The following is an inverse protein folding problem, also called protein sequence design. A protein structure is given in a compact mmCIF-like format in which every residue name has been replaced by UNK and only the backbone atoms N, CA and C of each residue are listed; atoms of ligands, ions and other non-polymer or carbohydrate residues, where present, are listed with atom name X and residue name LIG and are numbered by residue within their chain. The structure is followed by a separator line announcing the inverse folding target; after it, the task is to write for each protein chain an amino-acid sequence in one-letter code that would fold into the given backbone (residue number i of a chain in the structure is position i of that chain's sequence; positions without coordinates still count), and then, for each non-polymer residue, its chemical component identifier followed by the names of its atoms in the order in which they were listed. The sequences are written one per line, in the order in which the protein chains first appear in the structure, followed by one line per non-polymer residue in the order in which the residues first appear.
data_IF_812167076234
#
_entry.id   IF_812167076234
#
_cell.length_a   1.000
_cell.length_b   1.000
_cell.length_c   1.000
_cell.angle_alpha   90.00
_cell.angle_beta   90.00
_cell.angle_gamma   90.00
#
_symmetry.space_group_name_H-M   'P 1'
#
loop_
_entity.id
_entity.type
_entity.pdbx_description
1 polymer ?
#
# COMPACT_ATOMS: atom_id res chain seq x y z
N UNK A 1 4.61 -6.58 69.35
CA UNK A 1 5.09 -7.52 67.83
C UNK A 1 5.20 -6.51 67.08
N UNK A 2 6.47 -6.30 66.64
CA UNK A 2 6.76 -5.32 65.82
C UNK A 2 6.25 -5.50 64.29
N UNK A 3 6.05 -4.51 63.06
CA UNK A 3 5.90 -4.73 61.99
C UNK A 3 6.95 -4.60 61.49
N UNK A 4 7.23 -6.00 60.33
CA UNK A 4 8.39 -5.81 59.59
C UNK A 4 8.50 -4.67 58.22
N UNK A 5 9.83 -4.07 58.29
CA UNK A 5 10.04 -3.11 56.64
C UNK A 5 10.57 -4.39 55.63
N UNK A 6 10.08 -4.53 54.52
CA UNK A 6 9.98 -4.78 53.17
C UNK A 6 11.13 -4.24 52.65
N UNK A 7 12.53 -4.51 52.01
CA UNK A 7 13.58 -3.93 51.67
C UNK A 7 13.25 -3.89 49.83
N UNK A 8 13.56 -3.23 48.91
CA UNK A 8 12.95 -3.19 47.60
C UNK A 8 14.65 -4.66 46.73
N UNK A 9 14.36 -4.84 45.98
CA UNK A 9 15.33 -6.04 44.98
C UNK A 9 15.73 -5.41 43.87
N UNK A 10 17.30 -5.50 43.73
CA UNK A 10 17.97 -4.82 42.87
C UNK A 10 17.49 -5.78 41.55
N UNK A 11 17.05 -5.25 40.81
CA UNK A 11 17.21 -6.07 38.65
C UNK A 11 18.67 -5.85 38.96
N UNK A 12 19.34 -6.92 37.67
CA UNK A 12 20.11 -7.04 37.41
C UNK A 12 19.83 -6.23 35.78
N UNK A 13 20.71 -5.57 35.35
CA UNK A 13 20.50 -5.57 33.08
C UNK A 13 21.47 -7.04 32.91
N UNK A 14 21.19 -7.42 32.38
CA UNK A 14 21.38 -8.22 30.95
C UNK A 14 21.62 -7.21 29.87
N UNK A 15 22.81 -7.15 29.25
CA UNK A 15 23.20 -6.78 28.00
C UNK A 15 22.62 -8.27 27.20
N UNK A 16 21.86 -8.08 26.08
CA UNK A 16 21.21 -8.82 24.89
C UNK A 16 21.92 -8.31 24.04
N UNK A 17 22.81 -8.61 23.56
CA UNK A 17 23.53 -9.07 22.06
C UNK A 17 22.22 -9.11 21.15
N UNK A 18 22.31 -7.63 19.87
CA UNK A 18 20.95 -8.22 19.04
C UNK A 18 22.02 -8.41 17.52
N UNK A 19 22.25 -9.97 17.24
CA UNK A 19 22.80 -10.08 16.37
C UNK A 19 21.61 -9.40 14.95
N UNK A 20 21.95 -9.11 14.12
CA UNK A 20 21.59 -8.72 12.78
C UNK A 20 21.58 -9.75 12.04
N UNK A 21 19.79 -10.03 12.17
CA UNK A 21 19.64 -11.13 11.03
C UNK A 21 19.32 -10.22 9.59
N UNK A 22 20.00 -10.90 9.12
CA UNK A 22 19.64 -10.52 7.53
C UNK A 22 18.22 -11.49 6.84
N UNK A 23 16.93 -10.07 6.74
CA UNK A 23 16.19 -10.89 6.36
C UNK A 23 16.05 -10.84 4.95
N UNK A 24 15.49 -12.13 4.04
CA UNK A 24 15.50 -11.97 2.95
C UNK A 24 14.39 -11.26 2.79
N UNK A 25 14.95 -10.23 1.11
CA UNK A 25 13.81 -9.10 0.80
C UNK A 25 12.01 -10.18 0.18
N UNK A 26 11.79 -9.32 0.71
CA UNK A 26 10.33 -10.01 0.31
C UNK A 26 10.16 -10.37 -1.60
N UNK A 27 9.75 -10.79 -2.25
CA UNK A 27 9.00 -10.71 -3.31
C UNK A 27 8.91 -9.82 -4.03
N UNK A 28 9.57 -9.50 -5.02
CA UNK A 28 9.60 -7.77 -5.66
C UNK A 28 8.52 -8.05 -6.39
N UNK A 29 7.03 -7.40 -6.49
CA UNK A 29 6.43 -7.53 -7.95
C UNK A 29 6.56 -6.25 -8.30
N UNK A 30 7.32 -6.37 -9.49
CA UNK A 30 7.75 -4.95 -9.79
C UNK A 30 7.14 -4.73 -10.87
N UNK A 31 6.63 -6.47 -11.72
CA UNK A 31 5.85 -5.80 -13.09
C UNK A 31 4.53 -6.78 -12.91
N UNK A 32 3.31 -5.77 -13.38
CA UNK A 32 1.77 -6.47 -13.29
C UNK A 32 2.29 -7.76 -14.11
N UNK A 33 1.57 -8.98 -13.81
CA UNK A 33 1.68 -10.47 -14.80
C UNK A 33 1.06 -10.00 -15.72
N UNK A 34 1.61 -10.26 -16.91
CA UNK A 34 1.24 -10.25 -18.43
C UNK A 34 0.98 -11.31 -18.93
N UNK A 35 -0.31 -11.45 -18.48
CA UNK A 35 -1.15 -12.99 -18.80
C UNK A 35 -1.15 -12.91 -20.11
N UNK A 36 0.06 -13.76 -21.07
CA UNK A 36 -0.47 -14.18 -22.65
C UNK A 36 -1.93 -14.68 -22.63
N UNK A 37 -2.84 -14.26 -23.54
CA UNK A 37 -4.05 -15.03 -23.75
C UNK A 37 -3.84 -16.37 -24.33
N UNK A 38 -4.47 -17.09 -23.08
CA UNK A 38 -4.65 -18.50 -22.86
C UNK A 38 -4.45 -19.32 -24.30
N UNK A 39 -3.45 -20.27 -24.57
CA UNK A 39 -2.95 -21.09 -25.71
C UNK A 39 -4.25 -22.28 -25.36
N UNK A 40 -4.82 -22.39 -25.98
CA UNK A 40 -6.34 -23.01 -26.05
C UNK A 40 -6.17 -24.24 -25.18
N UNK A 41 -6.37 -24.56 -24.25
CA UNK A 41 -6.55 -26.11 -23.50
C UNK A 41 -7.97 -26.79 -24.19
N UNK A 42 -7.43 -28.05 -24.27
CA UNK A 42 -8.82 -28.55 -24.86
C UNK A 42 -9.85 -28.66 -23.76
N UNK A 43 -10.78 -27.42 -24.20
CA UNK A 43 -11.87 -27.61 -23.39
C UNK A 43 -13.17 -29.20 -22.42
N UNK A 44 -12.52 -29.33 -21.68
CA UNK A 44 -13.63 -30.67 -21.45
C UNK A 44 -14.83 -30.46 -20.77
N UNK A 45 -15.55 -31.38 -21.92
CA UNK A 45 -17.07 -30.74 -22.58
C UNK A 45 -18.00 -30.42 -21.44
N UNK A 46 -18.48 -28.71 -21.34
CA UNK A 46 -19.18 -28.33 -20.82
C UNK A 46 -20.58 -29.28 -20.60
N UNK A 47 -21.11 -29.35 -19.42
CA UNK A 47 -22.47 -30.42 -19.55
C UNK A 47 -23.60 -29.24 -19.04
N UNK A 48 -24.40 -29.38 -20.70
CA UNK A 48 -25.41 -28.32 -19.89
C UNK A 48 -26.05 -26.91 -19.28
N UNK A 49 -25.58 -25.75 -20.09
CA UNK A 49 -25.95 -25.03 -19.83
C UNK A 49 -27.15 -23.90 -20.75
N UNK A 50 -27.84 -25.05 -21.37
CA UNK A 50 -28.90 -24.93 -22.79
C UNK A 50 -29.79 -25.45 -22.45
N UNK A 51 -31.40 -24.08 -22.74
CA UNK A 51 -32.65 -24.83 -22.66
C UNK A 51 -32.83 -26.05 -23.72
N UNK A 52 -33.61 -27.37 -22.27
CA UNK A 52 -34.42 -27.93 -23.33
C UNK A 52 -35.47 -27.53 -24.43
N UNK A 53 -36.40 -28.12 -25.57
CA UNK A 53 -36.88 -28.02 -26.45
C UNK A 53 -37.89 -27.35 -25.69
N UNK A 54 -38.24 -27.85 -24.86
CA UNK A 54 -39.58 -28.13 -23.60
C UNK A 54 -39.56 -26.84 -22.87
N UNK A 55 -38.12 -26.53 -22.12
CA UNK A 55 -38.19 -25.15 -21.60
C UNK A 55 -37.88 -23.90 -22.09
N UNK A 56 -37.60 -23.64 -23.38
CA UNK A 56 -37.35 -23.43 -24.47
C UNK A 56 -39.10 -22.48 -24.82
N UNK A 57 -39.86 -23.37 -25.06
CA UNK A 57 -41.35 -23.42 -25.22
C UNK A 57 -42.50 -22.77 -24.22
N UNK A 58 -41.80 -22.93 -23.31
CA UNK A 58 -42.14 -22.57 -21.87
C UNK A 58 -41.84 -21.26 -21.86
N UNK A 59 -40.67 -20.64 -21.93
CA UNK A 59 -40.08 -19.34 -21.62
C UNK A 59 -40.48 -18.66 -22.71
N UNK A 60 -40.73 -18.96 -23.97
CA UNK A 60 -41.36 -18.15 -25.05
C UNK A 60 -43.20 -17.33 -24.19
N UNK A 61 -43.87 -18.77 -23.94
CA UNK A 61 -45.08 -18.77 -23.65
C UNK A 61 -44.85 -17.46 -22.38
N UNK A 62 -44.35 -17.61 -21.03
CA UNK A 62 -44.01 -16.94 -20.23
C UNK A 62 -43.79 -15.21 -20.94
N UNK A 63 -42.82 -15.29 -21.89
CA UNK A 63 -42.26 -13.92 -22.13
C UNK A 63 -43.64 -12.88 -22.59
N UNK A 64 -44.38 -13.65 -23.46
CA UNK A 64 -45.53 -13.30 -24.40
C UNK A 64 -46.84 -12.93 -23.00
N UNK A 65 -46.64 -13.70 -21.89
CA UNK A 65 -47.08 -13.35 -21.11
C UNK A 65 -47.25 -12.22 -19.69
N UNK A 66 -45.79 -11.47 -20.17
CA UNK A 66 -45.23 -10.45 -19.49
C UNK A 66 -46.35 -9.55 -20.28
N UNK A 67 -47.00 -9.05 -21.35
CA UNK A 67 -47.94 -8.52 -21.97
C UNK A 67 -49.51 -8.82 -21.47
N UNK A 68 -49.98 -9.65 -20.47
CA UNK A 68 -51.03 -9.80 -20.64
C UNK A 68 -51.51 -8.37 -20.05
N UNK A 69 -53.06 -8.54 -19.80
CA UNK A 69 -53.87 -7.34 -18.98
C UNK A 69 -54.03 -7.96 -17.33
N UNK A 70 -53.67 -8.86 -17.31
CA UNK A 70 -54.22 -9.20 -16.15
C UNK A 70 -52.63 -9.41 -14.48
N UNK A 71 -52.87 -8.76 -14.19
CA UNK A 71 -51.63 -8.48 -13.26
C UNK A 71 -50.81 -9.93 -12.21
N UNK A 72 -51.92 -11.01 -11.93
CA UNK A 72 -51.85 -12.04 -11.17
C UNK A 72 -50.98 -12.95 -12.53
N UNK A 73 -51.67 -12.84 -14.17
CA UNK A 73 -51.10 -13.93 -15.34
C UNK A 73 -49.07 -12.76 -15.36
N UNK A 74 -48.79 -11.66 -14.91
CA UNK A 74 -47.63 -10.81 -15.45
C UNK A 74 -46.95 -11.66 -14.07
N UNK A 75 -47.21 -11.42 -13.39
CA UNK A 75 -46.62 -11.80 -11.89
C UNK A 75 -45.87 -12.85 -11.94
N UNK A 76 -46.94 -14.03 -12.37
CA UNK A 76 -46.51 -15.38 -11.81
C UNK A 76 -45.64 -15.65 -13.14
N UNK A 77 -45.92 -15.19 -14.41
CA UNK A 77 -44.81 -15.16 -15.70
C UNK A 77 -43.60 -14.61 -15.63
N UNK A 78 -43.40 -13.41 -14.47
CA UNK A 78 -41.97 -13.16 -14.14
C UNK A 78 -41.49 -14.06 -13.55
N UNK A 79 -42.24 -14.64 -12.44
CA UNK A 79 -41.21 -15.58 -11.44
C UNK A 79 -40.79 -17.13 -12.24
N UNK A 80 -41.97 -17.63 -12.63
CA UNK A 80 -41.40 -18.61 -13.51
C UNK A 80 -40.23 -18.27 -14.76
N UNK A 81 -39.85 -16.93 -15.27
CA UNK A 81 -39.02 -17.03 -15.63
C UNK A 81 -37.49 -16.68 -14.86
N UNK A 82 -37.93 -16.29 -13.68
CA UNK A 82 -36.58 -16.29 -12.38
C UNK A 82 -36.49 -17.42 -12.02
N UNK A 83 -37.83 -18.40 -11.78
CA UNK A 83 -37.08 -19.81 -11.68
C UNK A 83 -36.20 -20.28 -12.66
N UNK A 84 -36.63 -20.13 -14.06
CA UNK A 84 -35.71 -21.12 -15.40
C UNK A 84 -34.42 -20.21 -15.08
N UNK A 85 -33.74 -19.04 -14.81
CA UNK A 85 -32.41 -18.83 -14.48
C UNK A 85 -31.81 -17.97 -15.36
N UNK A 86 -30.51 -18.16 -15.86
CA UNK A 86 -29.82 -17.27 -16.76
C UNK A 86 -29.91 -17.82 -17.99
N UNK A 87 -30.57 -19.37 -18.38
CA UNK A 87 -30.46 -19.32 -19.91
C UNK A 87 -31.82 -18.85 -20.17
N UNK A 88 -32.11 -18.42 -19.55
CA UNK A 88 -33.91 -17.56 -20.64
C UNK A 88 -33.58 -16.07 -20.99
N UNK A 89 -32.22 -15.45 -20.10
CA UNK A 89 -31.91 -13.93 -20.88
C UNK A 89 -31.26 -13.66 -22.65
N UNK A 90 -30.85 -14.77 -23.08
CA UNK A 90 -31.04 -14.25 -24.56
C UNK A 90 -32.22 -14.12 -25.19
N UNK A 91 -33.67 -15.34 -24.79
CA UNK A 91 -34.46 -14.73 -25.07
C UNK A 91 -35.66 -13.68 -24.99
N UNK A 92 -35.51 -13.35 -23.33
CA UNK A 92 -35.90 -12.02 -23.02
C UNK A 92 -34.97 -10.71 -23.96
N UNK A 93 -34.03 -11.24 -24.40
CA UNK A 93 -33.13 -10.22 -25.07
C UNK A 93 -33.95 -9.74 -27.02
N UNK A 94 -34.06 -10.71 -27.58
CA UNK A 94 -34.44 -11.38 -28.58
C UNK A 94 -36.05 -10.82 -28.61
N UNK A 95 -36.92 -11.05 -27.65
CA UNK A 95 -38.33 -10.16 -27.32
C UNK A 95 -38.11 -8.52 -27.65
N UNK A 96 -37.23 -8.07 -26.25
CA UNK A 96 -37.48 -6.93 -26.70
C UNK A 96 -36.87 -6.10 -27.52
N UNK A 97 -36.22 -6.61 -28.99
CA UNK A 97 -35.57 -6.24 -29.84
C UNK A 97 -37.17 -6.56 -30.66
N UNK A 98 -38.23 -6.98 -30.69
CA UNK A 98 -39.57 -7.69 -31.29
C UNK A 98 -40.31 -6.79 -31.17
N UNK A 99 -40.67 -6.26 -29.94
CA UNK A 99 -41.56 -5.50 -28.94
C UNK A 99 -41.84 -4.50 -29.08
N UNK A 100 -42.73 -3.82 -29.55
CA UNK A 100 -43.68 -2.31 -29.47
C UNK A 100 -43.79 -2.33 -27.83
N UNK A 101 -44.50 -2.55 -27.02
CA UNK A 101 -44.95 -2.78 -25.74
C UNK A 101 -44.21 -2.74 -24.73
N UNK A 102 -44.15 -0.47 -24.20
CA UNK A 102 -43.53 -0.27 -23.48
C UNK A 102 -43.40 -1.06 -21.85
N UNK A 103 -44.55 -1.80 -21.45
CA UNK A 103 -44.39 -2.82 -20.08
C UNK A 103 -43.43 -3.62 -20.28
N UNK A 104 -43.59 -4.71 -21.28
CA UNK A 104 -43.11 -5.60 -21.78
C UNK A 104 -41.52 -5.30 -22.29
N UNK A 105 -41.07 -4.08 -22.53
CA UNK A 105 -39.95 -3.18 -22.55
C UNK A 105 -39.38 -3.47 -21.07
N UNK A 106 -39.72 -2.44 -20.10
CA UNK A 106 -39.38 -2.49 -18.71
C UNK A 106 -39.36 -4.11 -17.94
N UNK A 107 -40.50 -5.03 -18.07
CA UNK A 107 -40.42 -5.52 -17.14
C UNK A 107 -39.12 -6.69 -17.68
N UNK A 108 -39.08 -6.98 -19.01
CA UNK A 108 -38.20 -7.37 -19.59
C UNK A 108 -36.85 -7.15 -19.36
N UNK A 109 -36.66 -5.60 -19.11
CA UNK A 109 -35.12 -4.88 -18.61
C UNK A 109 -34.95 -5.72 -17.30
N UNK A 110 -36.20 -5.11 -16.26
CA UNK A 110 -35.84 -5.54 -15.32
C UNK A 110 -35.40 -7.02 -14.81
N UNK A 111 -36.63 -8.04 -15.34
CA UNK A 111 -36.20 -9.36 -15.28
C UNK A 111 -34.69 -9.58 -16.00
N UNK A 112 -33.79 -9.31 -16.89
CA UNK A 112 -32.67 -9.65 -17.28
C UNK A 112 -31.56 -9.17 -16.38
N UNK A 113 -32.01 -8.00 -15.61
CA UNK A 113 -31.01 -7.36 -14.37
C UNK A 113 -30.86 -8.50 -13.45
N UNK A 114 -31.95 -8.45 -13.07
CA UNK A 114 -32.02 -9.47 -11.59
C UNK A 114 -31.68 -11.20 -11.61
N UNK A 115 -32.20 -11.62 -13.26
CA UNK A 115 -31.48 -12.56 -13.69
C UNK A 115 -29.75 -13.00 -13.60
N UNK A 116 -29.29 -11.49 -14.24
CA UNK A 116 -27.89 -11.62 -14.40
C UNK A 116 -27.04 -11.51 -13.02
N UNK A 117 -27.99 -10.47 -12.20
CA UNK A 117 -27.26 -10.55 -10.59
C UNK A 117 -27.21 -11.75 -10.06
N UNK A 118 -28.76 -12.47 -10.04
CA UNK A 118 -28.74 -13.96 -9.32
C UNK A 118 -27.66 -14.94 -10.06
N UNK A 119 -27.65 -14.98 -11.55
CA UNK A 119 -26.91 -16.03 -11.55
C UNK A 119 -25.23 -15.45 -11.10
N UNK A 120 -24.67 -13.92 -10.99
CA UNK A 120 -23.32 -13.30 -11.11
C UNK A 120 -23.39 -14.04 -9.41
N UNK A 121 -24.00 -14.30 -8.20
CA UNK A 121 -24.26 -14.29 -7.10
C UNK A 121 -24.50 -15.47 -6.89
N UNK A 122 -24.84 -16.85 -7.60
CA UNK A 122 -24.93 -18.42 -7.87
C UNK A 122 -23.18 -18.56 -7.86
N UNK A 123 -22.44 -17.84 -8.94
CA UNK A 123 -21.13 -18.27 -9.67
C UNK A 123 -19.98 -17.31 -8.26
N UNK A 124 -20.54 -16.65 -7.32
CA UNK A 124 -19.74 -16.08 -6.65
C UNK A 124 -19.69 -17.06 -5.50
N UNK A 125 -21.12 -16.94 -5.13
CA UNK A 125 -21.51 -18.77 -3.83
C UNK A 125 -20.34 -19.91 -4.32
N UNK A 126 -20.37 -20.46 -5.69
CA UNK A 126 -19.72 -21.15 -5.98
C UNK A 126 -18.00 -21.39 -5.96
N UNK A 127 -17.91 -20.04 -6.11
CA UNK A 127 -16.21 -19.47 -6.17
C UNK A 127 -15.80 -19.32 -4.89
N UNK A 128 -16.68 -18.86 -3.82
CA UNK A 128 -16.31 -19.00 -2.44
C UNK A 128 -16.23 -20.58 -1.93
N UNK A 129 -16.97 -21.05 -2.18
CA UNK A 129 -17.11 -22.47 -1.96
C UNK A 129 -15.88 -23.46 -2.42
N UNK A 130 -15.07 -22.58 -3.63
CA UNK A 130 -13.47 -23.33 -3.92
C UNK A 130 -13.48 -23.99 -5.02
N UNK A 131 -14.95 -23.77 -5.68
CA UNK A 131 -14.79 -24.51 -7.65
C UNK A 131 -14.29 -23.80 -7.93
N UNK A 132 -13.88 -24.15 -9.45
CA UNK A 132 -13.47 -23.70 -10.59
C UNK A 132 -14.00 -22.18 -11.56
N UNK A 133 -13.98 -21.43 -10.40
CA UNK A 133 -15.44 -20.13 -11.65
C UNK A 133 -14.33 -19.75 -12.42
N UNK A 134 -14.68 -19.56 -13.57
CA UNK A 134 -13.68 -18.83 -14.66
C UNK A 134 -14.59 -17.18 -14.36
N UNK A 135 -13.68 -16.28 -13.83
CA UNK A 135 -13.77 -14.98 -13.44
C UNK A 135 -12.41 -14.34 -13.99
N UNK A 136 -12.93 -12.99 -14.90
CA UNK A 136 -12.24 -12.40 -15.76
C UNK A 136 -11.11 -11.43 -14.56
N UNK A 137 -10.32 -11.68 -14.82
CA UNK A 137 -9.05 -11.06 -13.81
C UNK A 137 -9.05 -12.22 -12.19
N UNK A 138 -9.38 -13.01 -12.39
CA UNK A 138 -8.95 -13.94 -11.16
C UNK A 138 -7.47 -14.38 -11.15
N UNK A 139 -7.41 -15.20 -12.36
CA UNK A 139 -5.87 -15.50 -12.62
C UNK A 139 -4.69 -14.51 -12.37
N UNK A 140 -5.07 -13.25 -12.96
CA UNK A 140 -3.89 -12.40 -12.05
C UNK A 140 -3.41 -12.19 -10.97
N UNK A 141 -4.94 -12.35 -10.20
CA UNK A 141 -5.06 -12.18 -8.95
C UNK A 141 -4.35 -12.85 -7.72
N UNK A 142 -4.78 -14.05 -8.66
CA UNK A 142 -4.60 -15.59 -7.80
C UNK A 142 -2.54 -15.35 -7.94
N UNK A 143 -2.21 -14.84 -8.97
CA UNK A 143 -0.66 -14.81 -8.80
C UNK A 143 -0.45 -14.10 -7.75
N UNK A 144 -0.72 -12.47 -7.56
CA UNK A 144 -0.43 -11.67 -6.79
C UNK A 144 -0.99 -12.25 -5.16
N UNK A 145 -1.86 -12.51 -4.82
CA UNK A 145 -2.69 -12.83 -3.63
C UNK A 145 -2.90 -14.59 -3.19
N UNK A 146 -2.41 -15.26 -4.45
CA UNK A 146 -2.37 -16.81 -3.87
C UNK A 146 -3.43 -17.36 -3.89
N UNK A 147 -3.60 -18.93 -3.90
CA UNK A 147 -5.04 -19.06 -3.75
C UNK A 147 -5.44 -19.86 -2.35
N UNK A 148 -6.27 -18.51 -1.72
CA UNK A 148 -7.23 -18.98 -0.35
C UNK A 148 -8.52 -18.19 0.12
N UNK A 149 -9.06 -18.69 0.89
CA UNK A 149 -10.50 -18.48 1.67
C UNK A 149 -10.60 -16.90 1.29
N UNK A 150 -9.43 -16.73 1.60
CA UNK A 150 -9.21 -14.98 2.17
C UNK A 150 -8.98 -14.04 0.91
N UNK A 151 -8.05 -14.80 0.04
CA UNK A 151 -7.67 -13.86 -1.22
C UNK A 151 -8.88 -13.86 -2.39
N UNK A 152 -9.54 -15.10 -2.27
CA UNK A 152 -11.17 -15.21 -2.89
C UNK A 152 -12.26 -13.68 -2.29
N UNK A 153 -12.02 -14.03 -0.71
CA UNK A 153 -13.04 -12.48 -0.06
C UNK A 153 -12.68 -12.05 -0.62
N UNK A 154 -11.69 -11.22 -0.90
CA UNK A 154 -11.03 -9.93 -1.40
C UNK A 154 -10.96 -9.50 -2.65
N UNK A 155 -10.64 -10.99 -3.07
CA UNK A 155 -11.36 -11.06 -4.97
C UNK A 155 -12.72 -10.63 -5.49
N UNK A 156 -13.44 -11.02 -4.63
CA UNK A 156 -15.07 -11.00 -4.83
C UNK A 156 -15.68 -9.50 -4.51
N UNK A 157 -14.82 -8.89 -3.36
CA UNK A 157 -15.32 -7.29 -3.20
C UNK A 157 -14.79 -6.41 -4.09
N UNK A 158 -13.40 -7.10 -4.26
CA UNK A 158 -12.81 -6.18 -5.97
C UNK A 158 -14.19 -6.43 -7.17
N UNK A 159 -14.51 -7.33 -7.47
CA UNK A 159 -15.20 -7.78 -8.62
C UNK A 159 -16.35 -6.86 -8.48
N UNK A 160 -17.59 -6.83 -6.95
CA UNK A 160 -18.58 -6.19 -6.80
C UNK A 160 -18.29 -4.88 -6.54
N UNK A 161 -17.12 -4.29 -5.92
CA UNK A 161 -17.02 -2.66 -5.42
C UNK A 161 -16.07 -1.92 -6.82
N UNK A 162 -15.40 -2.61 -8.07
CA UNK A 162 -14.64 -2.09 -8.36
C UNK A 162 -14.39 -2.89 -10.09
N UNK A 163 -15.51 -3.49 -10.72
CA UNK A 163 -15.57 -3.66 -11.80
C UNK A 163 -14.49 -3.54 -13.08
N UNK A 164 -14.36 -2.33 -13.42
CA UNK A 164 -13.85 -1.37 -14.14
C UNK A 164 -11.62 -1.43 -13.58
N UNK A 165 -11.10 -1.94 -11.95
CA UNK A 165 -10.31 -2.29 -11.63
C UNK A 165 -10.05 -3.65 -12.55
N UNK A 166 -11.14 -4.46 -12.53
CA UNK A 166 -10.79 -5.95 -12.69
C UNK A 166 -10.58 -6.63 -14.22
N UNK A 167 -11.56 -5.31 -14.71
CA UNK A 167 -11.10 -5.05 -16.22
C UNK A 167 -9.68 -4.56 -17.10
N UNK A 168 -9.27 -3.47 -16.12
CA UNK A 168 -8.42 -2.97 -16.41
C UNK A 168 -6.90 -4.24 -16.32
N UNK A 169 -6.75 -5.25 -15.88
CA UNK A 169 -5.97 -5.88 -15.59
C UNK A 169 -5.61 -7.03 -16.91
N UNK A 170 -6.68 -6.84 -17.61
CA UNK A 170 -6.30 -7.47 -18.90
C UNK A 170 -5.67 -6.75 -20.36
N UNK A 171 -6.02 -4.73 -19.70
CA UNK A 171 -5.78 -3.98 -20.58
C UNK A 171 -4.62 -3.06 -20.57
N UNK A 172 -4.24 -2.24 -21.37
CA UNK A 172 -3.20 -1.30 -21.00
C UNK A 172 -2.62 -0.65 -19.86
N UNK A 173 -1.35 -0.06 -19.60
CA UNK A 173 -1.20 0.86 -18.91
C UNK A 173 -2.23 2.04 -18.22
N UNK A 174 -2.96 2.59 -19.71
CA UNK A 174 -3.90 3.66 -19.94
C UNK A 174 -5.35 3.41 -19.08
N UNK A 175 -5.52 1.95 -19.24
CA UNK A 175 -7.12 1.38 -18.76
C UNK A 175 -6.78 1.12 -17.14
N UNK A 176 -5.28 0.93 -16.55
CA UNK A 176 -5.37 0.91 -15.20
C UNK A 176 -5.25 2.19 -14.62
N UNK A 177 -4.79 3.20 -15.11
CA UNK A 177 -4.67 4.34 -15.15
C UNK A 177 -6.40 5.20 -14.84
N UNK A 178 -6.98 4.11 -15.87
CA UNK A 178 -8.83 4.93 -16.20
C UNK A 178 -9.10 4.62 -14.83
N UNK A 179 -8.97 3.16 -14.39
CA UNK A 179 -9.48 2.33 -13.14
C UNK A 179 -9.20 2.97 -12.02
N UNK A 180 -7.90 3.28 -12.22
CA UNK A 180 -7.12 4.32 -10.86
C UNK A 180 -7.84 5.64 -10.65
N UNK A 181 -8.54 6.17 -11.33
CA UNK A 181 -9.66 7.31 -11.21
C UNK A 181 -10.92 6.84 -10.63
N UNK A 182 -11.49 5.59 -11.53
CA UNK A 182 -12.04 5.53 -10.72
C UNK A 182 -13.09 4.65 -9.53
N UNK A 183 -11.55 3.73 -9.11
CA UNK A 183 -11.75 3.69 -7.14
C UNK A 183 -11.33 5.20 -6.47
N UNK A 184 -10.98 5.74 -7.18
CA UNK A 184 -10.73 7.36 -6.38
C UNK A 184 -12.44 7.70 -6.32
N UNK A 185 -13.12 7.83 -7.33
CA UNK A 185 -14.10 8.63 -6.89
C UNK A 185 -15.27 7.88 -6.37
N UNK A 186 -15.23 6.24 -6.36
CA UNK A 186 -15.87 5.60 -5.62
C UNK A 186 -15.77 5.58 -3.96
N UNK A 187 -14.16 5.64 -3.49
CA UNK A 187 -13.93 5.86 -2.20
C UNK A 187 -14.31 6.96 -1.70
N UNK A 188 -14.41 8.46 -2.62
CA UNK A 188 -15.04 10.04 -2.27
C UNK A 188 -16.39 9.18 -1.90
N UNK A 189 -16.79 8.82 -2.89
CA UNK A 189 -18.53 9.14 -2.93
C UNK A 189 -19.42 8.25 -1.41
N UNK A 190 -17.95 6.80 -1.24
CA UNK A 190 -18.57 5.76 -0.24
C UNK A 190 -18.15 7.11 0.93
N UNK A 191 -17.31 8.05 1.20
CA UNK A 191 -17.13 8.66 2.15
C UNK A 191 -18.39 9.80 2.36
N UNK A 192 -18.75 10.55 1.21
CA UNK A 192 -19.95 11.12 1.56
C UNK A 192 -21.10 10.49 1.59
N UNK A 193 -21.46 9.69 1.55
CA UNK A 193 -22.67 8.95 2.39
C UNK A 193 -23.00 8.79 2.80
N UNK A 194 -24.25 8.93 3.78
CA UNK A 194 -24.85 8.91 5.02
C UNK A 194 -25.57 7.81 5.27
N UNK A 195 -25.15 6.83 6.50
CA UNK A 195 -23.86 6.86 7.04
C UNK A 195 -22.30 6.72 6.03
N UNK A 196 -20.85 7.04 6.21
CA UNK A 196 -20.05 6.63 5.46
C UNK A 196 -20.02 5.37 5.38
N UNK A 197 -19.54 5.09 4.25
CA UNK A 197 -19.14 3.15 4.21
C UNK A 197 -18.19 3.24 5.08
N UNK A 198 -18.05 1.85 5.49
CA UNK A 198 -16.80 1.40 6.22
C UNK A 198 -15.82 0.72 5.13
N UNK A 199 -14.58 1.63 5.51
CA UNK A 199 -13.19 1.21 4.21
C UNK A 199 -13.28 -0.30 4.75
N UNK A 200 -12.63 -1.60 3.84
CA UNK A 200 -11.94 -2.46 3.72
C UNK A 200 -10.84 -2.68 3.45
N UNK A 201 -9.68 -4.28 3.57
CA UNK A 201 -8.50 -4.15 3.00
C UNK A 201 -9.34 -4.15 1.19
N UNK A 202 -10.22 -4.72 0.95
CA UNK A 202 -10.41 -4.55 -0.48
C UNK A 202 -10.23 -3.31 -1.25
N UNK A 203 -10.73 -2.10 -0.59
CA UNK A 203 -10.34 -0.64 -0.75
C UNK A 203 -8.94 -0.21 -0.72
N UNK A 204 -8.06 -0.85 0.20
CA UNK A 204 -6.98 -0.56 0.27
C UNK A 204 -5.97 -1.62 -1.06
N UNK A 205 -6.63 -2.47 -1.27
CA UNK A 205 -5.94 -3.63 -2.50
C UNK A 205 -6.07 -2.87 -3.69
N UNK A 206 -7.21 -2.36 -3.99
CA UNK A 206 -8.20 -1.47 -5.13
C UNK A 206 -7.25 -0.21 -4.96
N UNK A 207 -6.71 0.57 -4.08
CA UNK A 207 -5.85 1.76 -4.31
C UNK A 207 -4.18 1.31 -5.04
N UNK A 208 -4.19 0.57 -3.91
CA UNK A 208 -2.11 -0.38 -4.53
C UNK A 208 -2.01 -0.97 -5.81
N UNK A 209 -2.78 -1.70 -6.51
CA UNK A 209 -2.97 -2.58 -7.28
C UNK A 209 -2.39 -1.97 -8.72
N UNK A 210 -2.86 -0.46 -8.77
CA UNK A 210 -2.93 0.24 -10.10
C UNK A 210 -1.04 0.73 -10.36
N UNK A 211 -0.75 1.00 -9.35
CA UNK A 211 0.34 1.66 -8.20
C UNK A 211 1.54 0.55 -9.04
N UNK A 212 1.33 -0.89 -8.67
CA UNK A 212 2.31 -1.80 -8.60
C UNK A 212 2.94 -1.95 -10.39
N UNK A 213 1.99 -1.56 -11.28
CA UNK A 213 2.28 -1.17 -12.76
C UNK A 213 2.96 0.12 -12.78
N UNK A 214 4.56 0.10 -12.91
CA UNK A 214 5.33 1.25 -13.13
C UNK A 214 5.21 2.26 -14.18
N UNK A 215 4.49 2.27 -15.11
CA UNK A 215 3.98 2.69 -16.51
C UNK A 215 2.68 3.27 -16.19
N UNK A 216 2.03 3.09 -14.85
CA UNK A 216 0.80 3.44 -14.55
C UNK A 216 1.15 5.22 -14.09
N UNK A 217 0.82 6.07 -14.24
CA UNK A 217 1.22 7.62 -13.63
C UNK A 217 0.77 7.33 -12.02
N UNK A 218 1.87 7.48 -11.44
CA UNK A 218 1.27 8.42 -9.82
C UNK A 218 1.03 9.78 -9.79
N UNK A 219 -0.15 10.41 -9.37
CA UNK A 219 -0.54 11.15 -8.86
C UNK A 219 -0.38 12.01 -7.39
N UNK A 220 0.21 12.98 -7.01
CA UNK A 220 -0.01 13.11 -5.76
C UNK A 220 -1.30 13.27 -4.82
N UNK A 221 -1.95 13.37 -5.48
CA UNK A 221 -3.68 13.25 -4.77
C UNK A 221 -3.96 11.69 -4.85
N UNK A 222 -3.59 11.12 -5.71
CA UNK A 222 -3.85 9.97 -5.28
C UNK A 222 -3.22 9.04 -4.37
N UNK A 223 -1.80 9.64 -4.31
CA UNK A 223 -0.86 8.95 -3.17
C UNK A 223 -1.65 9.48 -1.94
N UNK A 224 -1.99 10.22 -1.51
CA UNK A 224 -2.55 11.31 -0.52
C UNK A 224 -3.74 10.56 -0.08
N UNK A 225 -4.20 10.17 -0.91
CA UNK A 225 -5.84 9.02 -0.50
C UNK A 225 -5.20 7.49 -0.04
N UNK A 226 -4.21 7.28 -0.71
CA UNK A 226 -3.69 5.94 -0.25
C UNK A 226 -3.17 5.99 1.14
N UNK A 227 -2.55 6.63 1.30
CA UNK A 227 -2.17 6.81 2.67
C UNK A 227 -2.88 7.02 3.99
N UNK A 228 -3.65 7.83 3.15
CA UNK A 228 -5.26 7.90 4.09
C UNK A 228 -5.86 6.60 4.91
N UNK A 229 -6.10 6.30 3.15
CA UNK A 229 -6.81 4.40 3.20
C UNK A 229 -5.90 3.24 4.26
N UNK A 230 -4.51 3.39 4.01
CA UNK A 230 -3.27 2.32 4.64
C UNK A 230 -3.16 3.08 6.46
N UNK A 231 -3.80 3.80 6.91
CA UNK A 231 -3.52 4.59 8.19
C UNK A 231 -4.43 3.68 8.76
N UNK A 232 -5.82 3.51 7.87
CA UNK A 232 -6.93 3.10 9.05
C UNK A 232 -6.74 1.72 9.06
N UNK A 233 -7.74 0.98 10.06
CA UNK A 233 -7.64 0.19 10.73
C UNK A 233 -8.08 -1.46 10.28
N UNK A 234 -9.11 -1.58 9.37
CA UNK A 234 -8.73 -2.72 8.40
C UNK A 234 -7.42 -3.01 7.25
N UNK A 235 -6.60 -1.48 6.50
CA UNK A 235 -5.15 -1.94 6.08
C UNK A 235 -4.48 -1.71 6.87
N UNK A 236 -4.00 -1.23 8.20
CA UNK A 236 -3.02 -1.47 8.94
C UNK A 236 -3.05 -2.80 9.57
N UNK A 237 -4.23 -3.68 9.41
CA UNK A 237 -4.08 -5.20 10.02
C UNK A 237 -3.70 -6.07 8.62
N UNK A 238 -3.74 -5.51 7.73
CA UNK A 238 -3.64 -6.60 6.55
C UNK A 238 -1.84 -7.15 6.60
N UNK A 239 -0.92 -6.21 6.89
CA UNK A 239 0.58 -6.92 6.54
C UNK A 239 1.01 -7.92 7.81
N UNK A 240 -0.22 -8.12 8.85
CA UNK A 240 -0.05 -8.82 9.91
C UNK A 240 -0.75 -10.18 9.54
N UNK A 241 -1.74 -10.70 8.35
CA UNK A 241 -2.16 -11.36 8.12
C UNK A 241 -1.18 -12.21 7.33
N UNK A 242 -1.68 -13.75 7.71
CA UNK A 242 -0.61 -14.89 7.41
C UNK A 242 -0.80 -14.96 5.81
N UNK A 243 -2.17 -15.17 5.36
CA UNK A 243 -2.62 -15.45 4.12
C UNK A 243 -2.42 -14.21 3.37
N UNK A 244 -2.38 -13.06 3.56
CA UNK A 244 -2.63 -12.05 2.82
C UNK A 244 -1.64 -11.03 2.74
N UNK A 245 -0.63 -10.95 4.10
CA UNK A 245 -0.30 -10.13 4.48
C UNK A 245 1.24 -9.90 3.57
N UNK A 246 2.12 -10.77 3.24
CA UNK A 246 3.43 -11.20 2.38
C UNK A 246 2.79 -10.37 0.69
N UNK A 247 1.87 -10.60 0.38
CA UNK A 247 1.13 -10.18 -1.42
C UNK A 247 1.16 -8.37 -0.97
N UNK A 248 0.23 -8.21 -0.28
CA UNK A 248 -0.27 -7.02 0.54
C UNK A 248 1.17 -6.15 0.87
N UNK A 249 2.14 -6.85 1.40
CA UNK A 249 3.22 -5.81 1.38
C UNK A 249 4.25 -5.45 0.60
N UNK A 250 3.87 -6.57 -0.44
CA UNK A 250 4.91 -6.48 -1.60
C UNK A 250 4.22 -5.22 -2.69
N UNK A 251 2.82 -4.98 -2.56
CA UNK A 251 2.47 -3.74 -3.15
C UNK A 251 2.48 -2.48 -2.54
N UNK A 252 2.85 -2.87 -1.07
CA UNK A 252 2.92 -1.47 -0.57
C UNK A 252 4.25 -0.77 -1.03
N UNK A 253 5.28 -1.67 -1.10
CA UNK A 253 6.49 -1.62 -1.05
C UNK A 253 6.77 -1.51 -3.05
N UNK A 254 6.07 -1.92 -3.87
CA UNK A 254 5.65 -1.08 -5.03
C UNK A 254 5.50 0.21 -5.12
N UNK A 255 4.67 0.67 -4.43
CA UNK A 255 4.12 2.09 -4.12
C UNK A 255 5.33 2.54 -3.22
N UNK A 256 6.03 2.62 -2.54
CA UNK A 256 6.88 3.03 -1.53
C UNK A 256 8.21 3.41 -2.73
N UNK A 257 8.68 2.36 -3.45
CA UNK A 257 9.73 2.53 -4.59
C UNK A 257 9.93 4.16 -5.70
N UNK A 258 8.77 4.26 -5.56
CA UNK A 258 8.02 4.90 -6.52
C UNK A 258 7.53 6.69 -6.24
N UNK A 259 7.08 6.69 -5.11
CA UNK A 259 6.57 7.82 -4.09
C UNK A 259 6.63 9.42 -4.90
N UNK A 260 5.52 9.92 -5.21
CA UNK A 260 5.82 11.60 -6.02
C UNK A 260 6.41 12.24 -4.77
N UNK A 261 7.18 13.27 -5.35
CA UNK A 261 8.12 14.04 -4.85
C UNK A 261 7.08 14.89 -3.37
N UNK A 262 6.12 15.06 -4.18
CA UNK A 262 5.19 15.84 -3.29
C UNK A 262 4.87 15.17 -1.72
N UNK A 263 4.22 14.21 -1.94
CA UNK A 263 4.52 13.26 -0.46
C UNK A 263 5.54 12.50 -0.11
N UNK A 264 6.77 12.48 -0.81
CA UNK A 264 7.75 11.91 -0.22
C UNK A 264 8.38 11.53 1.33
N UNK A 265 8.68 12.99 1.97
CA UNK A 265 8.16 13.21 3.40
C UNK A 265 6.92 11.95 4.33
N UNK A 266 5.75 12.57 3.85
CA UNK A 266 4.96 11.15 4.67
C UNK A 266 5.33 10.10 4.21
N UNK A 267 6.00 9.46 2.92
CA UNK A 267 5.77 8.28 2.98
C UNK A 267 7.03 7.39 3.60
N UNK A 268 8.46 8.41 3.74
CA UNK A 268 9.58 8.19 4.41
C UNK A 268 8.77 8.01 6.08
N UNK A 269 8.19 8.86 5.87
CA UNK A 269 7.34 8.59 7.71
C UNK A 269 6.52 7.22 7.99
N UNK A 270 5.63 6.86 6.88
CA UNK A 270 5.11 5.48 6.76
C UNK A 270 6.39 4.74 6.89
N UNK A 271 7.24 4.75 6.12
CA UNK A 271 7.80 3.55 5.62
C UNK A 271 8.66 2.97 6.82
N UNK A 272 9.27 4.17 7.81
CA UNK A 272 9.99 4.28 8.70
C UNK A 272 9.55 3.78 10.53
N UNK A 273 8.03 3.94 10.50
CA UNK A 273 6.82 3.75 11.23
C UNK A 273 6.88 1.92 11.18
N UNK A 274 6.38 1.26 9.97
CA UNK A 274 6.79 -0.11 8.94
C UNK A 274 7.55 -0.56 8.60
N UNK A 275 8.88 -0.34 9.29
CA UNK A 275 10.28 -0.53 8.81
C UNK A 275 10.77 -1.16 7.44
N UNK A 276 10.37 -0.53 6.58
CA UNK A 276 10.38 -0.43 5.66
C UNK A 276 11.78 -0.66 4.71
N UNK A 277 12.31 -1.55 4.77
CA UNK A 277 13.64 -1.14 4.11
C UNK A 277 13.65 -0.72 2.61
N UNK A 278 12.27 -1.16 1.84
CA UNK A 278 12.41 -0.76 0.41
C UNK A 278 12.52 1.23 0.48
N UNK A 279 12.19 1.57 1.52
CA UNK A 279 12.22 3.42 1.58
C UNK A 279 13.56 3.69 1.30
N UNK A 280 14.91 2.94 1.78
CA UNK A 280 16.50 2.77 1.24
C UNK A 280 17.09 3.44 -0.47
N UNK A 281 16.52 2.57 -1.18
CA UNK A 281 16.66 3.12 -2.32
C UNK A 281 15.86 4.34 -2.87
N UNK A 282 14.93 4.71 -2.68
CA UNK A 282 14.45 5.74 -2.87
C UNK A 282 15.04 7.14 -2.06
N UNK A 283 15.48 6.86 -0.63
CA UNK A 283 16.13 7.92 -0.10
C UNK A 283 17.18 8.67 -0.54
N UNK A 284 18.21 7.41 -1.09
CA UNK A 284 19.21 7.28 -2.30
C UNK A 284 18.94 8.32 -3.25
N UNK A 285 17.74 8.08 -3.83
CA UNK A 285 17.08 9.02 -5.05
C UNK A 285 16.96 10.36 -4.99
N UNK A 286 15.91 10.47 -4.03
CA UNK A 286 15.73 11.66 -3.08
C UNK A 286 16.70 12.60 -3.13
N UNK A 287 17.99 11.85 -2.85
CA UNK A 287 19.59 13.19 -2.16
C UNK A 287 19.31 13.83 -3.57
N UNK A 288 19.05 12.96 -4.64
CA UNK A 288 19.01 13.61 -6.04
C UNK A 288 18.31 14.21 -7.05
N UNK A 289 16.97 13.91 -6.47
CA UNK A 289 16.48 14.46 -7.35
C UNK A 289 15.55 15.97 -6.86
N UNK A 290 15.80 16.56 -5.41
CA UNK A 290 15.60 17.32 -4.71
C UNK A 290 16.66 18.46 -3.64
N UNK A 291 16.32 19.91 -3.59
CA UNK A 291 16.78 20.22 -2.64
C UNK A 291 15.82 21.10 -1.40
N UNK A 292 14.75 20.68 -1.60
CA UNK A 292 13.98 21.18 -0.24
C UNK A 292 14.57 20.37 0.80
N UNK A 293 14.67 21.00 2.11
CA UNK A 293 15.84 20.82 3.41
C UNK A 293 14.92 19.94 3.97
N UNK A 294 13.62 20.17 4.16
CA UNK A 294 12.81 18.79 4.96
C UNK A 294 12.76 17.65 4.46
N UNK A 295 12.91 17.69 2.61
CA UNK A 295 12.71 16.15 2.43
C UNK A 295 13.60 15.73 2.50
N UNK A 296 15.05 16.33 2.44
CA UNK A 296 16.76 15.77 2.62
C UNK A 296 16.61 15.28 3.64
N UNK A 297 16.36 15.68 4.89
CA UNK A 297 16.27 15.13 6.35
C UNK A 297 15.72 14.01 6.39
N UNK A 298 14.72 14.17 5.75
CA UNK A 298 13.46 12.57 5.85
C UNK A 298 14.67 11.65 5.35
N UNK A 299 15.18 11.70 3.96
CA UNK A 299 15.73 10.90 3.35
C UNK A 299 16.88 10.52 4.11
N UNK A 300 17.68 11.17 4.99
CA UNK A 300 18.96 10.95 5.63
C UNK A 300 18.05 10.40 6.80
N UNK A 301 17.01 9.91 7.56
CA UNK A 301 16.64 9.60 8.31
C UNK A 301 16.37 8.38 8.47
N UNK A 302 16.02 7.82 6.91
CA UNK A 302 16.19 6.53 6.36
C UNK A 302 17.45 5.94 6.25
N UNK A 303 18.17 7.09 5.26
CA UNK A 303 19.62 6.24 5.40
C UNK A 303 20.45 5.93 6.71
N UNK A 304 19.62 6.67 7.75
CA UNK A 304 20.31 6.33 8.98
C UNK A 304 19.84 5.31 9.43
N UNK A 305 18.78 4.81 9.45
CA UNK A 305 17.82 3.51 9.48
C UNK A 305 18.19 2.39 9.09
N UNK A 306 18.37 2.06 7.31
CA UNK A 306 18.75 1.35 6.69
C UNK A 306 19.45 1.00 5.79
N UNK A 307 20.62 2.36 5.84
CA UNK A 307 21.72 2.40 5.51
C UNK A 307 22.96 1.73 6.11
N UNK A 308 24.41 2.31 5.28
CA UNK A 308 25.05 1.25 5.84
C UNK A 308 26.57 2.70 5.61
N UNK A 309 27.84 2.43 6.11
CA UNK A 309 28.74 2.64 6.49
C UNK A 309 28.88 3.70 4.55
N UNK A 310 29.20 2.68 4.07
CA UNK A 310 29.58 3.14 2.42
C UNK A 310 28.20 4.47 1.87
N UNK A 311 27.48 4.51 2.33
CA UNK A 311 26.55 5.72 2.06
C UNK A 311 27.56 6.75 2.31
N UNK A 312 28.10 6.99 3.92
CA UNK A 312 29.35 7.78 4.13
C UNK A 312 29.31 8.98 2.91
N UNK A 313 30.14 8.81 2.02
CA UNK A 313 29.82 9.86 0.97
C UNK A 313 29.25 10.79 0.55
N UNK A 314 27.89 9.97 -0.07
CA UNK A 314 26.59 10.48 -0.26
C UNK A 314 26.48 11.47 0.63
N UNK A 315 26.20 11.46 1.84
CA UNK A 315 25.76 12.07 2.77
C UNK A 315 26.67 13.43 3.33
N UNK A 316 28.00 13.10 3.05
CA UNK A 316 28.66 13.92 3.24
C UNK A 316 29.27 14.95 2.64
N UNK A 317 28.13 15.35 1.89
CA UNK A 317 28.52 16.73 0.96
C UNK A 317 27.38 17.94 1.32
N UNK A 318 26.67 17.30 2.13
CA UNK A 318 25.66 17.85 3.08
C UNK A 318 26.07 18.63 4.23
N UNK A 319 27.88 18.44 5.23
CA UNK A 319 27.83 18.41 5.97
C UNK A 319 28.25 19.86 6.09
N UNK A 320 28.26 20.84 5.15
CA UNK A 320 28.49 22.17 5.19
C UNK A 320 27.35 22.81 4.72
N UNK A 321 26.03 22.41 4.85
CA UNK A 321 24.70 23.04 4.35
C UNK A 321 24.09 23.44 5.58
N UNK A 322 24.29 25.16 5.70
CA UNK A 322 23.27 25.58 6.60
C UNK A 322 22.11 25.90 6.33
N UNK A 323 21.18 25.56 5.40
CA UNK A 323 19.98 25.53 5.29
C UNK A 323 19.40 24.91 6.50
N UNK A 324 17.98 26.42 7.50
CA UNK A 324 17.19 25.87 8.44
C UNK A 324 16.21 24.78 8.10
N UNK A 325 16.21 23.58 8.92
CA UNK A 325 14.90 22.23 9.13
C UNK A 325 14.18 23.13 10.32
N UNK A 326 14.89 23.72 11.40
CA UNK A 326 13.81 23.84 12.54
C UNK A 326 14.52 24.73 12.89
N UNK A 327 13.40 25.87 13.35
CA UNK A 327 13.67 26.95 14.35
C UNK A 327 12.80 27.12 15.36
N UNK A 328 13.85 26.84 17.00
CA UNK A 328 12.58 26.70 18.38
C UNK A 328 13.38 27.84 19.01
N UNK A 329 11.88 28.62 19.10
CA UNK A 329 12.17 29.44 20.16
C UNK A 329 11.78 29.11 21.51
N UNK A 330 12.83 29.29 22.60
CA UNK A 330 13.06 29.16 24.10
C UNK A 330 12.74 30.39 24.06
N UNK A 331 11.58 30.28 25.54
CA UNK A 331 11.35 31.49 26.53
C UNK A 331 12.93 32.13 27.01
N UNK A 332 12.90 33.45 26.74
CA UNK A 332 14.08 34.11 26.92
C UNK A 332 14.29 34.85 25.53
N UNK A 333 14.16 34.21 24.09
CA UNK A 333 14.27 34.65 23.05
C UNK A 333 15.70 34.50 22.38
N UNK A 334 16.06 33.16 22.84
CA UNK A 334 16.99 32.82 22.56
C UNK A 334 16.66 31.37 21.14
N UNK A 335 16.88 31.51 20.17
CA UNK A 335 16.90 31.04 19.11
C UNK A 335 17.63 29.54 18.58
N UNK A 336 17.50 28.37 18.37
CA UNK A 336 17.99 27.55 18.62
C UNK A 336 17.78 27.09 16.86
N UNK A 337 18.61 26.51 16.27
CA UNK A 337 18.49 26.55 14.72
C UNK A 337 19.11 25.21 14.51
N UNK A 338 18.28 24.33 14.05
CA UNK A 338 18.96 23.22 13.70
C UNK A 338 19.50 23.09 12.16
N UNK A 339 20.64 22.99 11.68
CA UNK A 339 20.84 23.22 9.95
C UNK A 339 20.81 21.53 9.35
N UNK A 340 20.76 21.73 8.30
CA UNK A 340 21.00 20.36 7.35
C UNK A 340 22.29 19.31 7.32
N UNK A 341 23.15 20.18 7.87
CA UNK A 341 24.77 20.11 8.06
C UNK A 341 24.77 18.97 9.66
N UNK A 342 23.54 19.56 10.26
CA UNK A 342 23.82 18.93 11.85
C UNK A 342 23.34 17.71 11.56
N UNK A 343 21.89 17.40 10.61
CA UNK A 343 21.49 16.20 10.16
C UNK A 343 22.29 15.18 9.72
N UNK A 344 23.23 15.85 8.71
CA UNK A 344 24.00 15.20 8.08
C UNK A 344 24.82 14.30 8.80
N UNK A 345 25.62 15.25 10.16
CA UNK A 345 26.84 14.73 11.44
C UNK A 345 25.99 13.53 11.71
N UNK A 346 24.61 13.60 12.29
CA UNK A 346 23.79 12.65 12.82
C UNK A 346 24.02 11.85 12.04
N UNK A 347 23.41 11.60 10.66
CA UNK A 347 23.25 10.49 10.18
C UNK A 347 24.87 9.67 9.59
N UNK A 348 25.56 10.48 9.82
CA UNK A 348 27.07 9.73 9.56
C UNK A 348 27.21 9.14 10.85
N UNK A 349 27.28 9.34 11.90
CA UNK A 349 27.58 8.93 13.52
C UNK A 349 26.88 7.64 13.21
N UNK A 350 25.48 7.83 12.96
CA UNK A 350 24.88 6.66 13.31
C UNK A 350 25.29 5.33 12.14
N UNK A 351 25.64 5.63 10.93
CA UNK A 351 25.96 4.74 9.92
C UNK A 351 27.32 4.23 10.15
N UNK A 352 28.10 4.96 11.09
CA UNK A 352 29.54 4.48 11.96
C UNK A 352 29.16 4.19 13.54
N UNK A 353 28.01 3.80 14.04
CA UNK A 353 27.72 3.29 15.10
C UNK A 353 28.31 4.03 16.35
N UNK A 354 28.56 5.29 16.07
CA UNK A 354 28.94 6.24 17.15
C UNK A 354 27.36 6.70 17.81
N UNK A 355 26.79 7.38 18.95
CA UNK A 355 26.17 7.62 19.64
C UNK A 355 25.92 8.96 19.16
N UNK A 356 24.70 10.07 19.11
CA UNK A 356 24.61 11.17 19.34
C UNK A 356 25.27 11.83 20.00
N UNK A 357 25.02 11.65 21.14
CA UNK A 357 25.38 12.42 22.97
C UNK A 357 27.31 12.24 22.22
N UNK A 358 27.53 11.70 22.03
CA UNK A 358 29.48 11.65 21.76
C UNK A 358 29.67 12.87 20.73
N UNK A 359 28.87 13.16 20.37
CA UNK A 359 28.66 14.21 18.72
C UNK A 359 28.44 15.85 19.53
N UNK A 360 28.07 15.46 20.65
CA UNK A 360 27.05 16.73 21.45
C UNK A 360 25.69 17.09 21.60
N UNK A 361 25.23 16.05 20.66
CA UNK A 361 23.47 15.92 20.98
C UNK A 361 22.96 15.75 21.72
N UNK A 362 21.63 16.00 22.27
CA UNK A 362 20.90 15.79 23.42
C UNK A 362 20.28 14.38 23.04
N UNK A 363 20.52 13.57 24.06
CA UNK A 363 19.72 11.84 23.88
C UNK A 363 18.89 11.54 23.60
N UNK A 364 17.79 12.71 23.47
CA UNK A 364 16.43 12.74 22.91
C UNK A 364 16.60 12.64 21.49
N UNK A 365 17.76 13.23 20.95
CA UNK A 365 17.95 12.95 19.48
C UNK A 365 17.69 11.81 18.82
N UNK A 366 18.16 10.35 19.91
CA UNK A 366 18.25 9.26 19.52
C UNK A 366 17.02 8.83 18.91
N UNK A 367 16.57 8.09 18.22
CA UNK A 367 15.67 7.35 17.78
C UNK A 367 15.56 5.91 17.15
N UNK A 368 15.01 4.97 17.70
CA UNK A 368 15.06 3.80 17.42
C UNK A 368 14.58 3.12 16.00
N UNK A 369 13.58 3.86 15.97
CA UNK A 369 12.71 3.74 14.27
C UNK A 369 13.24 4.72 13.34
N UNK A 370 13.43 5.62 13.75
CA UNK A 370 13.72 7.01 12.71
C UNK A 370 15.07 7.10 12.24
N UNK A 371 16.14 6.95 12.95
CA UNK A 371 17.55 7.11 13.31
C UNK A 371 17.48 8.32 14.33
N UNK A 372 17.04 9.30 14.14
CA UNK A 372 17.01 10.69 15.34
C UNK A 372 16.03 10.98 14.60
N UNK A 373 15.48 12.31 15.76
CA UNK A 373 14.79 13.32 15.74
C UNK A 373 15.47 14.29 15.15
N UNK A 374 15.38 15.13 13.74
CA UNK A 374 16.02 16.41 13.71
C UNK A 374 15.57 17.57 14.51
N UNK A 375 14.65 17.37 14.94
CA UNK A 375 14.36 18.86 16.11
C UNK A 375 14.91 18.63 17.28
N UNK A 376 15.26 17.75 17.60
CA UNK A 376 16.10 17.77 18.21
C UNK A 376 17.64 17.66 18.25
N UNK A 377 18.70 18.06 17.11
CA UNK A 377 19.61 18.39 16.81
C UNK A 377 19.95 19.65 17.26
N UNK A 378 19.79 20.30 18.87
CA UNK A 378 20.22 21.07 19.17
C UNK A 378 21.06 21.28 19.95
N UNK A 379 22.51 21.97 19.91
CA UNK A 379 23.15 22.61 20.66
C UNK A 379 23.43 23.70 21.60
N UNK A 380 23.29 22.82 22.96
CA UNK A 380 23.03 23.77 23.89
C UNK A 380 23.62 25.04 23.69
N UNK A 381 23.10 26.44 24.75
CA UNK A 381 23.55 27.44 24.18
C UNK A 381 24.54 28.19 25.40
N UNK A 382 23.49 27.26 26.70
CA UNK A 382 24.62 27.18 27.99
C UNK A 382 25.18 26.15 28.66
N UNK A 383 25.89 26.15 27.87
CA UNK A 383 26.88 24.75 28.55
C UNK A 383 28.04 25.32 28.71
N UNK A 384 28.30 25.89 30.31
CA UNK A 384 29.88 26.38 30.68
C UNK A 384 30.68 25.79 30.23
N UNK A 385 30.47 24.44 30.28
CA UNK A 385 31.55 23.40 29.88
C UNK A 385 32.02 23.01 28.78
N UNK A 386 30.84 23.25 27.88
CA UNK A 386 31.12 22.59 26.55
C UNK A 386 31.14 23.86 25.57
N UNK A 387 30.98 24.89 25.91
CA UNK A 387 31.46 26.18 24.82
C UNK A 387 29.72 26.72 23.78
N UNK A 388 30.59 27.62 23.01
CA UNK A 388 29.57 27.98 21.93
C UNK A 388 29.04 27.05 20.94
N UNK A 389 27.52 27.45 20.33
CA UNK A 389 27.35 26.24 19.68
C UNK A 389 27.76 26.59 18.27
N UNK A 390 29.01 27.04 18.05
CA UNK A 390 29.58 27.27 16.89
C UNK A 390 30.90 26.05 16.99
N UNK A 391 31.55 26.42 18.50
CA UNK A 391 32.15 25.39 18.76
C UNK A 391 31.93 23.59 18.95
N UNK A 392 30.97 23.76 19.49
CA UNK A 392 30.13 22.28 19.66
C UNK A 392 30.16 21.69 18.10
N UNK A 393 29.29 22.83 17.41
CA UNK A 393 29.70 22.49 16.18
C UNK A 393 31.00 21.96 15.57
N UNK A 394 31.66 22.84 15.73
CA UNK A 394 33.22 22.41 15.31
C UNK A 394 34.00 20.92 15.54
N UNK A 395 33.48 20.67 17.12
CA UNK A 395 33.89 19.55 17.51
C UNK A 395 33.38 18.47 16.90
N UNK A 396 32.16 18.41 16.60
CA UNK A 396 31.09 17.57 16.41
C UNK A 396 31.62 17.13 14.75
N UNK A 397 31.89 18.10 13.97
CA UNK A 397 32.36 17.91 12.86
C UNK A 397 33.95 17.14 12.43
N UNK A 398 34.86 17.48 13.64
CA UNK A 398 36.25 17.04 13.68
C UNK A 398 36.00 16.01 13.83
N UNK A 399 35.18 15.43 14.52
CA UNK A 399 34.81 13.78 14.57
C UNK A 399 33.84 12.91 13.42
N UNK A 400 33.01 13.19 13.40
CA UNK A 400 32.71 13.19 11.58
C UNK A 400 33.69 13.06 10.40
N UNK A 401 34.61 14.09 10.76
CA UNK A 401 35.83 14.09 9.46
C UNK A 401 36.72 13.19 9.81
N UNK A 402 36.72 12.28 11.47
CA UNK A 402 37.73 11.14 11.83
C UNK A 402 37.00 10.28 11.34
N UNK A 403 35.84 9.81 11.76
CA UNK A 403 34.63 8.52 11.23
C UNK A 403 34.87 8.15 9.65
N UNK A 404 34.45 9.71 8.71
CA UNK A 404 35.20 9.11 7.21
C UNK A 404 36.31 9.07 6.66
N UNK A 405 37.53 9.64 7.51
CA UNK A 405 38.90 8.75 7.45
C UNK A 405 39.42 7.29 7.79
N UNK A 406 38.87 6.95 9.04
CA UNK A 406 38.52 5.96 9.47
C UNK A 406 38.24 5.02 8.92
N UNK A 407 36.80 5.08 8.23
CA UNK A 407 35.84 3.94 7.77
C UNK A 407 35.91 3.78 6.29
N UNK A 408 36.84 4.55 5.52
CA UNK A 408 37.54 3.76 4.29
C UNK A 408 38.73 2.87 4.68
N UNK A 409 37.98 1.14 4.44
CA UNK A 409 38.92 0.21 4.63
C UNK A 409 39.60 0.39 3.33
N UNK A 410 40.81 0.08 3.49
CA UNK A 410 41.59 0.20 2.16
C UNK A 410 41.96 -1.76 2.08
N UNK A 411 41.23 -1.94 0.79
CA UNK A 411 41.41 -3.26 0.10
C UNK A 411 42.51 -4.13 0.50
N UNK A 412 42.51 -5.13 0.83
CA UNK A 412 43.70 -6.23 1.61
C UNK A 412 44.54 -6.03 0.15
N UNK A 413 46.34 -5.34 0.54
CA UNK A 413 47.29 -5.72 -0.17
C UNK A 413 47.50 -7.17 -0.27
N UNK A 414 47.17 -7.54 -1.35
CA UNK A 414 48.13 -9.23 -1.46
C UNK A 414 49.15 -9.43 -0.82
N UNK A 415 49.13 -10.35 -0.28
CA UNK A 415 50.55 -10.75 0.25
C UNK A 415 51.26 -11.68 -0.33
N UNK A 416 52.56 -11.30 -1.23
CA UNK A 416 53.28 -11.94 -2.29
C UNK A 416 54.43 -11.87 -0.80
N UNK A 417 54.24 -12.99 -0.45
CA UNK A 417 55.36 -14.12 0.12
C UNK A 417 55.21 -15.07 0.46
#
# INVERSE_FOLDING_TARGET
VKPAQEKPAQEQSGHGEIAAGQEKPAPQITKFPTIQPPTSRPVEKKRSRQLTAEQTDEALQWIESLASSEFAKRELAADNLLNIGAPVVPLLRESLQRTDDPEVQVRSKALIAQLKDGDFEARIAAFSDGHDIDFEGWPVFRIIFGESSKSRDIFIQLLRDYPELIESFQGKPRDRAIAMQSVMGKLIDNKLRRPPAELTVADAVALLLPVSDEQVPLTEGYERQMMMVLRMAPANRAPKDPKIGPAFQGLVNAWVSRSTLGNRESVFNFALQADLYTAYPLAIKTLEETDHPQVLVNAMQVIARFGREEDTPLIARYLDDKRALSVLMFQRGVQSRTELGDAAMATIAILHGTRLVDLGFPATAEHKKLGFIYEDLVYSIEDEEKGTAKEQRAAARAIVEQLIKHGVVKPPEKEES
#
